data_IF_042063534746
#
_entry.id   IF_042063534746
#
_cell.length_a   1.000
_cell.length_b   1.000
_cell.length_c   1.000
_cell.angle_alpha   90.00
_cell.angle_beta   90.00
_cell.angle_gamma   90.00
#
_symmetry.space_group_name_H-M   'P 1'
#
loop_
_entity.id
_entity.type
_entity.pdbx_description
1 polymer ?
#
# COMPACT_ATOMS: atom_id res chain seq x y z
N UNK A 1 84.85 -10.09 45.81
CA UNK A 1 83.91 -9.83 46.77
C UNK A 1 82.22 -9.14 45.73
N UNK A 2 81.21 -9.98 46.41
CA UNK A 2 80.22 -9.29 46.44
C UNK A 2 79.59 -8.19 45.79
N UNK A 3 78.30 -8.40 45.11
CA UNK A 3 77.52 -7.69 44.48
C UNK A 3 76.38 -8.48 44.26
N UNK A 4 75.39 -8.00 44.94
CA UNK A 4 73.95 -8.46 44.77
C UNK A 4 73.12 -8.13 44.37
N UNK A 5 71.78 -8.13 43.28
CA UNK A 5 71.46 -7.69 42.49
C UNK A 5 69.80 -7.08 42.87
N UNK A 6 69.88 -5.64 41.79
CA UNK A 6 68.41 -5.37 41.35
C UNK A 6 67.83 -5.88 41.00
N UNK A 7 66.40 -6.71 41.14
CA UNK A 7 65.58 -6.86 41.05
C UNK A 7 64.24 -6.71 41.55
N UNK A 8 63.15 -6.58 41.11
CA UNK A 8 61.80 -6.18 41.93
C UNK A 8 61.93 -4.70 42.06
N UNK A 9 61.08 -4.35 41.04
CA UNK A 9 59.81 -2.98 40.97
C UNK A 9 59.70 -2.95 39.20
N UNK A 10 59.18 -3.98 38.68
CA UNK A 10 58.45 -3.37 37.55
C UNK A 10 57.39 -4.55 37.08
N UNK A 11 56.47 -5.04 37.83
CA UNK A 11 55.90 -5.71 38.00
C UNK A 11 54.01 -5.31 38.78
N UNK A 12 54.26 -4.55 39.00
CA UNK A 12 53.02 -3.72 39.80
C UNK A 12 52.33 -2.12 39.43
N UNK A 13 52.58 -2.03 37.78
CA UNK A 13 51.87 -1.08 37.36
C UNK A 13 51.33 -1.60 35.57
N UNK A 14 51.26 -2.44 35.58
CA UNK A 14 50.68 -3.43 34.41
C UNK A 14 49.14 -3.68 34.61
N UNK A 15 49.03 -3.76 36.00
CA UNK A 15 47.53 -4.37 36.31
C UNK A 15 46.38 -3.19 36.62
N UNK A 16 46.61 -2.15 36.76
CA UNK A 16 45.25 -0.69 37.15
C UNK A 16 44.84 -0.52 35.87
N UNK A 17 45.51 -0.86 34.25
CA UNK A 17 44.80 0.22 33.11
C UNK A 17 43.71 -1.10 31.94
N UNK A 18 43.64 -2.23 32.63
CA UNK A 18 43.03 -3.26 32.42
C UNK A 18 41.69 -3.52 32.88
N UNK A 19 41.07 -2.47 33.42
CA UNK A 19 39.54 -1.97 34.30
C UNK A 19 39.05 -0.82 34.22
N UNK A 20 39.50 -0.44 33.12
CA UNK A 20 38.18 0.87 33.24
C UNK A 20 38.09 1.29 31.35
N UNK A 21 37.89 -0.19 30.49
CA UNK A 21 36.66 -0.13 29.47
C UNK A 21 35.35 -0.48 29.48
N UNK A 22 35.07 0.67 30.71
CA UNK A 22 33.55 0.75 30.48
C UNK A 22 33.14 1.05 29.28
N UNK A 23 32.70 -0.34 28.81
CA UNK A 23 31.91 -0.13 27.19
C UNK A 23 30.75 1.15 27.44
N UNK A 24 31.61 2.46 26.74
CA UNK A 24 30.07 3.13 26.52
C UNK A 24 29.39 2.39 24.91
N UNK A 25 28.71 1.34 25.50
CA UNK A 25 27.61 1.16 24.45
C UNK A 25 26.98 2.07 23.91
N UNK A 26 27.61 2.28 22.47
CA UNK A 26 27.54 3.22 21.19
C UNK A 26 26.13 2.98 21.41
N UNK A 27 24.91 3.68 21.11
CA UNK A 27 23.60 3.91 21.08
C UNK A 27 23.52 3.44 19.27
N UNK A 28 23.44 2.09 19.36
CA UNK A 28 23.63 1.61 17.68
C UNK A 28 22.34 1.79 16.96
N UNK A 29 21.13 1.55 17.71
CA UNK A 29 20.05 2.33 16.98
C UNK A 29 19.33 3.37 16.93
N UNK A 30 19.06 4.20 15.80
CA UNK A 30 18.41 5.71 15.78
C UNK A 30 17.26 5.66 16.70
N UNK A 31 15.97 4.93 16.39
CA UNK A 31 15.02 4.63 16.72
C UNK A 31 14.44 3.52 17.31
N UNK A 32 14.16 3.28 18.77
CA UNK A 32 13.50 2.08 19.28
C UNK A 32 11.93 2.39 19.49
N UNK A 33 11.00 1.60 18.84
CA UNK A 33 9.64 1.29 18.98
C UNK A 33 9.85 -0.20 20.17
N UNK A 34 9.19 1.12 21.45
CA UNK A 34 9.37 -0.39 22.70
C UNK A 34 8.01 0.05 23.08
N UNK A 35 7.68 -1.88 23.21
CA UNK A 35 6.34 -2.16 23.70
C UNK A 35 5.25 -2.41 22.71
N UNK A 36 4.97 -2.60 21.55
CA UNK A 36 4.65 -2.57 20.61
C UNK A 36 4.03 -3.89 20.62
N UNK A 37 2.46 -4.25 20.16
CA UNK A 37 2.66 -5.48 19.17
C UNK A 37 2.07 -5.18 17.96
N UNK A 38 3.47 -6.46 17.41
CA UNK A 38 4.07 -6.40 15.74
C UNK A 38 3.24 -7.12 15.40
N UNK A 39 2.55 -6.81 14.11
CA UNK A 39 2.20 -7.67 13.66
C UNK A 39 2.64 -7.97 11.76
N UNK A 40 3.26 -8.62 11.52
CA UNK A 40 4.23 -8.91 10.41
C UNK A 40 3.73 -10.37 9.82
N UNK A 41 2.90 -10.22 8.66
CA UNK A 41 2.37 -11.46 8.42
C UNK A 41 3.17 -12.36 7.00
N UNK A 42 4.16 -11.38 6.81
CA UNK A 42 5.58 -12.17 6.00
C UNK A 42 6.42 -13.10 6.96
N UNK A 43 6.66 -12.71 7.71
CA UNK A 43 7.42 -13.34 9.25
C UNK A 43 7.03 -14.15 9.87
N UNK A 44 5.48 -13.80 10.23
CA UNK A 44 4.73 -14.90 11.01
C UNK A 44 4.43 -14.15 12.13
N UNK A 45 4.92 -12.93 12.47
CA UNK A 45 5.14 -11.92 14.01
C UNK A 45 3.49 -11.93 13.96
N UNK A 46 3.27 -11.99 15.25
CA UNK A 46 1.84 -11.57 15.93
C UNK A 46 1.73 -11.90 17.67
N UNK A 47 2.68 -10.83 17.76
CA UNK A 47 3.23 -10.92 19.52
C UNK A 47 4.07 -9.62 19.84
N UNK A 48 3.99 -9.51 21.01
CA UNK A 48 4.53 -8.15 21.70
C UNK A 48 5.90 -7.99 21.67
N UNK A 49 6.85 -7.31 20.93
CA UNK A 49 8.04 -7.68 20.62
C UNK A 49 8.57 -5.86 20.62
N UNK A 50 9.69 -5.71 20.59
CA UNK A 50 10.08 -4.46 20.42
C UNK A 50 10.99 -4.36 19.14
N UNK A 51 11.21 -3.11 18.69
CA UNK A 51 11.90 -3.12 16.93
C UNK A 51 12.36 -1.92 17.08
N UNK A 52 14.08 -2.03 16.52
CA UNK A 52 15.01 -0.98 16.80
C UNK A 52 15.08 -0.86 14.82
N UNK A 53 15.21 0.69 14.70
CA UNK A 53 15.90 1.14 13.45
C UNK A 53 16.98 1.34 13.57
N UNK A 54 18.09 1.83 12.25
CA UNK A 54 19.45 2.22 12.08
C UNK A 54 19.69 2.43 10.46
N UNK A 55 20.30 3.77 10.22
CA UNK A 55 20.24 3.55 9.02
C UNK A 55 18.98 3.75 8.08
N UNK A 56 17.74 3.80 8.89
CA UNK A 56 16.97 4.06 7.65
C UNK A 56 16.61 2.11 7.53
N UNK A 57 16.79 1.50 8.05
CA UNK A 57 16.43 -0.19 7.66
C UNK A 57 16.30 -0.64 8.84
N UNK A 58 15.17 -1.70 9.23
CA UNK A 58 15.32 -2.39 10.28
C UNK A 58 16.26 -3.26 10.47
N UNK A 59 16.61 -3.06 12.05
CA UNK A 59 18.18 -3.76 12.58
C UNK A 59 17.65 -4.50 13.51
N UNK A 60 16.85 -4.50 14.20
CA UNK A 60 16.29 -5.72 14.84
C UNK A 60 14.78 -6.19 15.39
N UNK A 61 14.75 -6.68 16.57
CA UNK A 61 13.46 -7.42 16.48
C UNK A 61 13.62 -8.05 17.20
N UNK A 62 13.16 -7.75 18.84
CA UNK A 62 13.55 -8.92 20.25
C UNK A 62 12.49 -8.60 21.03
N UNK A 63 11.80 -9.67 21.89
CA UNK A 63 11.30 -9.32 23.03
C UNK A 63 11.48 -8.58 24.02
N UNK A 64 12.71 -7.93 23.80
CA UNK A 64 13.34 -7.06 24.97
C UNK A 64 14.60 -6.17 24.26
N UNK A 65 14.02 -4.82 24.16
CA UNK A 65 15.68 -4.22 23.60
C UNK A 65 15.64 -2.86 24.70
N UNK A 66 17.41 -3.09 24.98
CA UNK A 66 17.18 -2.02 26.04
C UNK A 66 17.16 -0.62 25.84
N UNK A 67 16.54 0.12 26.35
CA UNK A 67 16.73 1.82 25.88
C UNK A 67 17.76 2.41 25.60
N UNK A 68 18.78 1.98 26.58
CA UNK A 68 20.05 2.48 26.30
C UNK A 68 21.08 2.11 25.17
N UNK A 69 20.46 1.36 24.38
CA UNK A 69 20.98 1.36 22.92
C UNK A 69 20.57 1.70 21.83
N UNK A 70 19.78 3.17 21.98
CA UNK A 70 19.09 3.70 21.07
C UNK A 70 19.17 5.35 21.45
N UNK A 71 18.91 6.31 20.20
CA UNK A 71 19.40 7.70 20.32
C UNK A 71 17.85 8.38 20.86
N UNK A 72 16.98 7.63 20.17
CA UNK A 72 15.27 7.67 20.50
C UNK A 72 14.51 6.77 20.50
N UNK A 73 14.25 6.74 22.11
CA UNK A 73 12.41 5.60 22.31
C UNK A 73 11.65 5.99 22.59
N UNK A 74 10.43 5.40 21.92
CA UNK A 74 9.43 5.56 21.63
C UNK A 74 8.26 5.03 22.29
N UNK A 75 8.01 5.02 22.75
CA UNK A 75 6.81 4.28 23.89
C UNK A 75 5.23 3.97 22.67
N UNK A 76 5.17 2.97 22.28
CA UNK A 76 4.08 2.40 21.63
C UNK A 76 3.29 1.18 22.18
N UNK A 77 3.26 0.98 23.75
CA UNK A 77 2.95 0.17 24.26
C UNK A 77 0.84 0.29 23.89
N UNK A 78 0.45 -0.58 24.22
CA UNK A 78 -0.75 -0.79 23.38
C UNK A 78 -1.47 -0.43 22.02
N UNK A 79 -0.27 -0.30 21.26
CA UNK A 79 -0.45 0.11 20.06
C UNK A 79 0.19 -1.13 18.82
N UNK A 80 -0.48 -1.28 18.17
CA UNK A 80 0.20 -2.52 17.10
C UNK A 80 1.79 -1.21 15.85
N UNK A 81 2.23 -2.44 15.78
CA UNK A 81 3.75 -1.82 14.73
C UNK A 81 3.17 -2.99 13.48
N UNK A 82 3.06 -2.44 12.69
CA UNK A 82 3.00 -3.02 11.14
C UNK A 82 4.26 -2.33 10.39
N UNK A 83 4.58 -3.47 9.37
CA UNK A 83 5.13 -2.83 7.82
C UNK A 83 3.74 -1.74 7.41
N UNK A 84 4.82 -0.53 6.77
CA UNK A 84 4.07 0.26 6.27
C UNK A 84 3.11 -0.43 5.64
N UNK A 85 1.85 0.96 5.22
CA UNK A 85 0.82 0.45 4.38
C UNK A 85 1.39 0.58 2.77
N UNK A 86 0.65 -0.24 2.10
CA UNK A 86 0.46 -0.13 0.76
C UNK A 86 -0.30 -0.16 -0.06
N UNK A 87 -0.80 0.65 -0.62
CA UNK A 87 -2.15 1.29 -1.20
C UNK A 87 -1.65 1.32 -2.60
N UNK A 88 -2.09 0.29 -3.60
CA UNK A 88 -1.79 0.03 -5.00
C UNK A 88 -3.10 0.83 -6.03
N UNK A 89 -3.68 1.33 -5.49
CA UNK A 89 -4.86 2.47 -6.41
C UNK A 89 -5.25 3.61 -5.99
N UNK A 90 -4.31 4.48 -6.43
CA UNK A 90 -4.44 5.72 -5.98
C UNK A 90 -4.34 6.80 -7.76
N UNK A 91 -4.84 7.91 -7.62
CA UNK A 91 -4.77 8.96 -8.34
C UNK A 91 -3.69 10.38 -7.93
N UNK A 92 -2.40 10.46 -8.07
CA UNK A 92 -1.29 11.48 -7.45
C UNK A 92 -0.67 12.21 -8.60
N UNK A 93 -1.31 12.10 -9.60
CA UNK A 93 -0.08 13.00 -10.82
C UNK A 93 -0.59 14.43 -10.67
N UNK A 94 -1.12 15.20 -10.09
CA UNK A 94 -1.36 16.67 -9.58
C UNK A 94 -0.49 17.38 -10.15
N UNK A 95 -1.33 18.40 -10.52
CA UNK A 95 -0.47 19.96 -10.59
C UNK A 95 0.45 19.95 -11.47
N UNK A 96 0.54 19.44 -12.58
CA UNK A 96 1.91 19.41 -13.21
C UNK A 96 1.65 20.14 -15.02
N UNK A 97 0.87 20.63 -15.51
CA UNK A 97 0.74 21.54 -16.31
C UNK A 97 1.16 22.80 -16.53
N UNK A 98 0.89 23.42 -17.82
CA UNK A 98 1.43 25.00 -17.53
C UNK A 98 0.62 25.82 -16.71
N UNK A 99 -1.17 25.50 -16.82
CA UNK A 99 -1.70 25.85 -15.61
C UNK A 99 -2.08 25.45 -14.27
N UNK A 100 -0.75 24.64 -14.04
CA UNK A 100 -0.64 24.44 -12.86
C UNK A 100 -1.88 23.43 -12.25
N UNK A 101 -2.74 23.13 -13.45
CA UNK A 101 -4.04 22.30 -13.15
C UNK A 101 -3.50 20.32 -13.08
N UNK A 102 -4.54 19.53 -12.73
CA UNK A 102 -4.47 18.25 -12.48
C UNK A 102 -4.44 17.61 -13.69
N UNK A 103 -2.72 16.41 -13.72
CA UNK A 103 -2.86 15.62 -15.07
C UNK A 103 -3.69 14.69 -15.65
N UNK A 104 -4.54 14.41 -14.57
CA UNK A 104 -6.11 13.28 -15.44
C UNK A 104 -7.41 14.19 -14.77
N UNK A 105 -7.34 15.70 -15.05
CA UNK A 105 -8.53 16.60 -14.45
C UNK A 105 -8.21 16.75 -13.08
N UNK A 106 -9.22 17.31 -12.44
CA UNK A 106 -9.98 17.59 -11.24
C UNK A 106 -9.40 16.44 -10.23
N UNK A 107 -8.80 15.22 -10.63
CA UNK A 107 -8.80 14.20 -9.90
C UNK A 107 -7.61 13.45 -8.92
N UNK A 108 -7.01 14.09 -9.70
CA UNK A 108 -5.16 13.34 -9.04
C UNK A 108 -5.00 14.53 -7.37
N UNK A 109 -4.35 14.45 -6.70
CA UNK A 109 -4.53 15.06 -5.42
C UNK A 109 -2.45 14.69 -4.95
N UNK A 110 -2.04 15.71 -4.44
CA UNK A 110 -0.40 15.46 -4.06
C UNK A 110 -0.47 14.22 -2.96
N UNK A 111 0.28 12.91 -2.89
CA UNK A 111 0.47 11.94 -2.48
C UNK A 111 0.47 12.28 -0.92
N UNK A 112 1.64 13.05 -0.23
CA UNK A 112 1.94 13.04 1.06
C UNK A 112 0.91 13.88 2.29
N UNK A 113 0.22 14.55 1.91
CA UNK A 113 -0.47 15.18 2.44
C UNK A 113 -2.01 14.24 2.83
N UNK A 114 -1.84 12.88 2.58
CA UNK A 114 -3.10 12.17 2.60
C UNK A 114 -2.18 10.72 2.97
N UNK A 115 -1.56 10.30 2.33
CA UNK A 115 -0.70 8.88 2.73
C UNK A 115 0.01 9.10 3.65
N UNK A 116 0.93 9.48 4.42
CA UNK A 116 1.49 9.53 5.22
C UNK A 116 0.97 9.36 6.86
N UNK A 117 -0.35 9.94 6.84
CA UNK A 117 -1.66 10.67 7.81
C UNK A 117 -2.19 9.21 8.22
N UNK A 118 -2.27 8.20 7.01
CA UNK A 118 -3.06 7.08 7.25
C UNK A 118 -1.84 5.76 7.40
N UNK A 119 -0.82 6.52 7.59
CA UNK A 119 0.31 4.61 7.81
C UNK A 119 0.50 4.36 6.34
N UNK A 120 0.13 4.63 5.45
CA UNK A 120 1.05 4.39 3.64
C UNK A 120 2.09 5.32 4.01
N UNK A 121 2.95 4.26 3.37
CA UNK A 121 4.24 4.54 2.92
C UNK A 121 4.66 4.13 1.53
N UNK A 122 3.60 3.99 0.99
CA UNK A 122 3.86 3.10 -0.58
C UNK A 122 2.53 2.95 -1.54
N UNK A 123 2.26 4.16 -2.42
CA UNK A 123 1.53 4.15 -3.20
C UNK A 123 1.43 3.53 -4.62
N UNK A 124 1.20 3.09 -5.55
CA UNK A 124 0.66 2.94 -6.75
C UNK A 124 -0.28 3.99 -7.50
N UNK A 125 0.01 5.12 -8.57
CA UNK A 125 -0.70 5.36 -8.99
C UNK A 125 -1.52 4.66 -9.96
N UNK A 126 -2.41 4.44 -10.44
CA UNK A 126 -3.38 3.97 -11.22
C UNK A 126 -4.25 4.23 -12.67
N UNK A 127 -2.19 4.57 -13.29
CA UNK A 127 -2.83 5.28 -14.65
C UNK A 127 -3.08 6.52 -14.47
N UNK A 128 -3.02 7.65 -14.14
CA UNK A 128 -2.85 8.99 -14.40
C UNK A 128 -2.06 9.32 -15.68
N UNK A 129 -0.95 8.68 -15.34
CA UNK A 129 0.36 8.88 -16.43
C UNK A 129 0.31 7.65 -17.50
N UNK A 130 0.45 8.41 -18.69
CA UNK A 130 0.68 6.88 -20.06
C UNK A 130 1.91 7.55 -20.54
N UNK A 131 2.77 6.50 -21.32
CA UNK A 131 4.01 6.55 -21.98
C UNK A 131 4.61 7.97 -21.61
N UNK A 132 3.76 8.95 -22.26
CA UNK A 132 3.67 10.34 -23.02
C UNK A 132 4.64 11.38 -21.76
N UNK A 133 3.36 11.40 -20.95
CA UNK A 133 3.26 11.76 -19.50
C UNK A 133 4.25 11.36 -18.21
N UNK A 134 4.61 10.39 -18.41
CA UNK A 134 5.36 9.80 -17.16
C UNK A 134 6.77 10.36 -16.81
N UNK A 135 7.61 10.74 -18.11
CA UNK A 135 8.74 11.43 -17.54
C UNK A 135 8.50 12.66 -16.66
N UNK A 136 7.01 13.38 -17.13
CA UNK A 136 6.80 14.41 -16.15
C UNK A 136 6.48 14.02 -14.82
N UNK A 137 5.45 13.10 -14.54
CA UNK A 137 5.23 12.64 -13.56
C UNK A 137 6.22 12.10 -12.71
N UNK A 138 7.33 11.57 -13.35
CA UNK A 138 7.93 10.92 -12.45
C UNK A 138 8.90 12.11 -11.98
N UNK A 139 9.42 12.87 -12.57
CA UNK A 139 10.05 14.30 -12.06
C UNK A 139 9.35 15.36 -11.17
N UNK A 140 8.05 15.42 -11.06
CA UNK A 140 7.34 16.00 -10.27
C UNK A 140 6.54 15.69 -9.25
N UNK A 141 6.24 14.65 -9.36
CA UNK A 141 5.53 13.91 -7.88
C UNK A 141 6.69 12.35 -7.84
N UNK A 142 7.46 11.58 -8.47
CA UNK A 142 8.05 10.41 -8.05
C UNK A 142 9.19 10.51 -7.34
N UNK A 143 10.17 11.69 -7.84
CA UNK A 143 10.98 12.14 -7.25
C UNK A 143 11.09 12.97 -6.02
N UNK A 144 10.10 13.61 -6.03
CA UNK A 144 9.63 14.27 -5.03
C UNK A 144 8.64 14.30 -3.79
N UNK A 145 8.50 13.82 -3.76
CA UNK A 145 7.02 12.76 -2.85
C UNK A 145 8.20 12.49 -1.56
N UNK A 146 8.16 12.31 -0.53
CA UNK A 146 8.14 11.79 0.61
C UNK A 146 7.65 9.95 0.49
N UNK A 147 5.96 9.86 0.69
CA UNK A 147 5.79 8.45 -0.10
C UNK A 147 6.35 8.20 -1.32
N UNK A 148 6.70 6.73 -0.94
CA UNK A 148 6.98 6.13 -2.23
C UNK A 148 6.09 5.99 -3.20
N UNK A 149 6.32 6.19 -4.17
CA UNK A 149 5.40 6.78 -5.16
C UNK A 149 5.78 5.69 -6.82
N UNK A 150 4.72 4.60 -6.84
CA UNK A 150 5.18 3.58 -7.86
C UNK A 150 4.33 4.38 -9.06
N UNK A 151 3.29 3.21 -10.25
CA UNK A 151 3.09 3.32 -11.36
C UNK A 151 2.35 2.04 -12.22
N UNK A 152 1.19 1.81 -12.10
CA UNK A 152 0.87 1.20 -13.29
C UNK A 152 0.44 2.24 -14.09
N UNK A 153 1.54 1.73 -15.21
CA UNK A 153 1.09 2.95 -16.69
C UNK A 153 0.05 2.93 -17.18
N UNK A 154 -0.79 3.69 -17.80
CA UNK A 154 -1.88 3.86 -18.34
C UNK A 154 -1.50 2.98 -19.78
N UNK A 155 -2.82 2.41 -20.60
CA UNK A 155 -1.91 2.22 -21.97
C UNK A 155 -2.32 2.64 -22.85
N UNK A 156 -3.54 3.70 -22.66
CA UNK A 156 -2.95 4.90 -23.63
C UNK A 156 -1.76 5.86 -22.94
N UNK A 157 -1.39 6.30 -24.24
CA UNK A 157 -0.46 7.09 -24.55
C UNK A 157 -0.02 8.58 -23.38
N UNK A 158 -1.40 8.73 -23.24
CA UNK A 158 -1.77 10.47 -22.16
C UNK A 158 -1.47 10.25 -21.27
N UNK A 159 -2.38 8.89 -20.84
CA UNK A 159 -2.80 8.41 -19.76
C UNK A 159 -3.88 9.15 -19.53
N UNK A 160 -4.71 8.95 -18.03
CA UNK A 160 -5.72 9.14 -18.10
C UNK A 160 -6.53 11.01 -18.30
N UNK A 161 -7.71 10.87 -18.65
CA UNK A 161 -8.24 12.36 -19.07
C UNK A 161 -8.81 12.54 -20.81
N UNK A 162 -8.92 13.56 -20.99
CA UNK A 162 -9.79 13.61 -22.50
C UNK A 162 -9.66 12.43 -23.60
N UNK A 163 -8.12 12.13 -23.65
CA UNK A 163 -7.93 11.00 -24.70
C UNK A 163 -7.67 10.06 -24.45
N UNK A 164 -8.13 9.15 -22.88
CA UNK A 164 -8.45 7.97 -22.29
C UNK A 164 -9.62 6.75 -23.56
N UNK A 165 -10.33 7.15 -23.95
CA UNK A 165 -10.90 6.80 -25.21
C UNK A 165 -10.34 6.71 -27.08
N UNK A 166 -9.41 7.27 -26.90
CA UNK A 166 -8.64 6.63 -27.65
C UNK A 166 -7.96 5.17 -28.34
N UNK A 167 -8.50 4.59 -28.67
CA UNK A 167 -7.98 2.96 -29.06
C UNK A 167 -6.40 3.23 -30.12
N UNK A 168 -6.43 4.02 -31.00
CA UNK A 168 -5.51 4.23 -32.01
C UNK A 168 -3.94 4.97 -30.79
N UNK A 169 -4.25 5.15 -29.78
CA UNK A 169 -2.58 5.74 -28.69
C UNK A 169 -2.50 4.58 -27.76
N UNK A 170 -3.18 3.69 -27.84
CA UNK A 170 -2.84 2.14 -27.01
C UNK A 170 -1.83 1.79 -27.53
N UNK A 171 -0.49 1.78 -27.08
CA UNK A 171 0.69 0.97 -27.70
C UNK A 171 1.25 -0.17 -27.23
N UNK A 172 1.25 -1.36 -26.91
CA UNK A 172 1.62 -2.32 -26.12
C UNK A 172 3.25 -2.34 -25.73
N UNK A 173 3.90 -1.86 -27.16
CA UNK A 173 4.86 -1.78 -27.33
C UNK A 173 5.75 -0.65 -26.77
N UNK A 174 5.36 0.45 -26.96
CA UNK A 174 5.35 1.56 -26.32
C UNK A 174 5.61 1.51 -25.11
N UNK A 175 4.33 1.23 -24.14
CA UNK A 175 4.41 0.70 -22.50
C UNK A 175 5.23 0.05 -22.22
N UNK A 176 5.40 -1.57 -23.20
CA UNK A 176 6.04 -2.31 -22.34
C UNK A 176 7.79 -1.29 -22.22
N UNK A 177 8.26 -0.85 -23.42
CA UNK A 177 9.46 -0.21 -23.35
C UNK A 177 9.74 1.41 -22.39
N UNK A 178 8.66 1.66 -22.06
CA UNK A 178 9.06 2.38 -20.99
C UNK A 178 8.82 2.07 -19.63
N UNK A 179 7.69 0.94 -19.28
CA UNK A 179 8.46 -0.23 -18.18
C UNK A 179 9.51 -0.64 -18.15
N UNK A 180 10.61 -1.16 -19.10
CA UNK A 180 11.41 -1.16 -18.52
C UNK A 180 13.03 -0.41 -18.47
N UNK A 181 12.26 1.13 -19.07
CA UNK A 181 13.68 1.86 -18.68
C UNK A 181 13.11 2.66 -17.34
N UNK A 182 12.20 2.56 -16.85
CA UNK A 182 11.82 2.83 -15.67
C UNK A 182 11.06 1.90 -14.66
N UNK A 183 12.05 0.77 -14.68
CA UNK A 183 11.93 -0.76 -14.07
C UNK A 183 11.70 -0.67 -12.54
N UNK A 184 12.43 0.53 -12.05
CA UNK A 184 12.26 0.69 -10.75
C UNK A 184 10.74 1.73 -10.28
N UNK A 185 10.23 2.34 -10.38
CA UNK A 185 8.98 3.29 -10.76
C UNK A 185 8.07 2.32 -11.48
N UNK A 186 7.87 2.12 -12.85
CA UNK A 186 6.43 1.41 -12.85
C UNK A 186 6.61 0.01 -12.56
N UNK A 187 5.25 -0.51 -12.15
CA UNK A 187 5.21 -1.81 -11.75
C UNK A 187 4.17 -2.53 -12.41
N UNK A 188 3.62 -2.23 -13.26
CA UNK A 188 2.34 -3.06 -14.36
C UNK A 188 1.77 -2.15 -15.51
N UNK A 189 0.84 -2.02 -15.66
CA UNK A 189 -0.13 -1.81 -16.34
C UNK A 189 -1.53 -1.15 -16.39
N UNK A 190 -2.02 -0.15 -16.22
CA UNK A 190 -3.72 0.05 -16.17
C UNK A 190 -4.34 0.23 -17.59
N UNK A 191 -5.73 -0.35 -17.15
CA UNK A 191 -6.62 0.10 -18.10
C UNK A 191 -7.81 0.99 -17.34
N UNK A 192 -7.91 1.84 -17.66
CA UNK A 192 -8.75 2.80 -17.08
C UNK A 192 -10.30 3.03 -17.67
N UNK A 193 -11.18 4.49 -17.83
CA UNK A 193 -12.17 4.19 -17.85
C UNK A 193 -12.68 4.53 -19.55
N UNK A 194 -12.37 3.39 -19.93
CA UNK A 194 -12.53 2.89 -21.26
C UNK A 194 -14.39 2.70 -21.86
N UNK A 195 -15.35 3.20 -23.11
CA UNK A 195 -16.70 3.40 -22.54
C UNK A 195 -17.13 2.12 -23.82
N UNK A 196 -15.78 2.00 -24.58
CA UNK A 196 -16.57 1.48 -26.39
C UNK A 196 -16.43 -0.31 -25.47
N UNK A 197 -16.96 -0.86 -27.08
CA UNK A 197 -17.43 -2.14 -26.75
C UNK A 197 -16.15 -3.37 -27.21
N UNK A 198 -15.19 -2.35 -27.68
CA UNK A 198 -14.22 -3.66 -27.99
C UNK A 198 -13.09 -3.89 -26.84
N UNK A 199 -12.77 -5.30 -26.66
CA UNK A 199 -11.69 -5.62 -25.64
C UNK A 199 -10.62 -4.74 -25.86
N UNK A 200 -10.19 -3.91 -27.11
CA UNK A 200 -8.74 -3.26 -27.41
C UNK A 200 -8.15 -3.38 -26.27
N UNK A 201 -8.75 -2.31 -24.98
CA UNK A 201 -7.54 -1.41 -24.07
C UNK A 201 -6.92 -2.64 -23.09
N UNK A 202 -7.79 -3.84 -22.73
CA UNK A 202 -7.34 -5.51 -22.42
C UNK A 202 -6.43 -6.12 -22.94
N UNK A 203 -6.86 -6.44 -24.41
CA UNK A 203 -5.70 -6.57 -24.91
C UNK A 203 -4.28 -6.07 -25.01
N UNK A 204 -4.41 -4.88 -25.11
CA UNK A 204 -3.45 -3.83 -25.66
C UNK A 204 -2.36 -4.22 -24.30
N UNK A 205 -2.60 -4.14 -23.10
CA UNK A 205 -2.26 -3.61 -21.69
C UNK A 205 -1.71 -5.54 -21.14
N UNK A 206 -2.65 -6.49 -21.51
CA UNK A 206 -2.32 -7.83 -21.50
C UNK A 206 -0.89 -8.45 -21.98
N UNK A 207 -1.05 -7.39 -23.24
CA UNK A 207 -0.05 -7.96 -24.64
C UNK A 207 1.26 -7.15 -24.05
N UNK A 208 1.23 -5.69 -23.70
CA UNK A 208 2.35 -4.81 -22.73
C UNK A 208 3.01 -5.69 -21.53
N UNK A 209 1.55 -6.02 -20.71
CA UNK A 209 1.93 -7.23 -19.73
C UNK A 209 3.04 -8.48 -20.30
N UNK A 210 2.83 -9.13 -20.98
CA UNK A 210 3.68 -9.89 -21.42
C UNK A 210 5.20 -9.87 -22.30
N UNK A 211 5.26 -8.88 -22.53
CA UNK A 211 6.45 -8.17 -23.33
C UNK A 211 7.43 -8.01 -22.23
N UNK A 212 6.64 -7.50 -20.93
CA UNK A 212 7.46 -6.98 -19.82
C UNK A 212 7.66 -7.79 -19.02
N UNK A 213 6.48 -8.99 -18.47
CA UNK A 213 6.40 -10.01 -17.65
C UNK A 213 6.11 -9.18 -16.27
N UNK A 214 5.65 -7.92 -16.79
CA UNK A 214 4.76 -7.14 -15.56
C UNK A 214 2.97 -7.54 -15.40
N UNK A 215 1.93 -7.38 -14.53
CA UNK A 215 0.78 -7.49 -14.13
C UNK A 215 0.03 -6.47 -14.79
N UNK A 216 -1.37 -6.32 -14.81
CA UNK A 216 -1.94 -5.66 -15.37
C UNK A 216 -2.90 -5.23 -14.30
N UNK A 217 -3.68 -3.45 -13.99
CA UNK A 217 -4.76 -3.81 -13.24
C UNK A 217 -6.08 -3.37 -14.27
N UNK A 218 -7.24 -3.65 -13.88
CA UNK A 218 -8.55 -3.35 -15.48
C UNK A 218 -9.42 -2.87 -13.71
N UNK A 219 -9.81 -1.26 -14.78
CA UNK A 219 -10.74 -1.11 -14.10
C UNK A 219 -11.79 -1.53 -14.79
N UNK A 220 -12.85 -2.09 -15.08
CA UNK A 220 -13.57 -3.07 -15.43
C UNK A 220 -15.16 -1.97 -15.90
N UNK A 221 -15.42 -1.26 -17.18
CA UNK A 221 -16.64 -1.18 -16.98
C UNK A 221 -17.92 -1.55 -17.68
N UNK A 222 -17.63 -2.63 -17.92
CA UNK A 222 -18.79 -3.44 -18.76
C UNK A 222 -18.52 -3.42 -20.10
N UNK A 223 -19.25 -4.31 -20.83
CA UNK A 223 -18.76 -4.56 -21.84
C UNK A 223 -20.30 -5.33 -22.43
N UNK A 224 -20.75 -5.47 -23.70
CA UNK A 224 -22.04 -6.21 -24.20
C UNK A 224 -21.61 -7.89 -23.66
N UNK A 225 -22.90 -8.53 -23.62
CA UNK A 225 -23.17 -9.61 -23.53
C UNK A 225 -22.18 -10.84 -24.45
N UNK A 226 -21.88 -10.51 -25.41
CA UNK A 226 -20.95 -10.92 -26.29
C UNK A 226 -19.53 -11.16 -25.81
N UNK A 227 -19.06 -10.26 -24.96
CA UNK A 227 -17.67 -10.16 -24.16
C UNK A 227 -17.82 -10.17 -22.75
N UNK A 228 -18.67 -10.66 -21.74
CA UNK A 228 -19.16 -10.72 -20.51
C UNK A 228 -18.10 -10.48 -19.46
N UNK A 229 -18.24 -10.18 -18.36
CA UNK A 229 -17.61 -10.68 -17.14
C UNK A 229 -16.59 -11.28 -17.10
N UNK A 230 -17.64 -12.81 -16.97
CA UNK A 230 -17.38 -13.76 -16.86
C UNK A 230 -16.04 -14.42 -18.39
N UNK A 231 -15.81 -13.69 -19.50
CA UNK A 231 -14.83 -13.84 -20.57
C UNK A 231 -13.68 -12.63 -20.26
N UNK A 232 -13.79 -11.77 -19.98
CA UNK A 232 -12.82 -11.12 -18.88
C UNK A 232 -12.32 -11.66 -18.02
N UNK A 233 -12.55 -12.08 -17.30
CA UNK A 233 -11.85 -13.04 -16.13
C UNK A 233 -11.17 -14.18 -16.59
N UNK A 234 -12.08 -14.94 -17.21
CA UNK A 234 -11.51 -16.55 -18.01
C UNK A 234 -10.52 -16.64 -18.99
N UNK A 235 -11.00 -15.63 -20.07
CA UNK A 235 -10.07 -15.46 -21.44
C UNK A 235 -8.88 -14.48 -20.75
N UNK A 236 -8.98 -13.36 -20.92
CA UNK A 236 -8.08 -12.51 -20.97
C UNK A 236 -7.44 -12.41 -19.97
N UNK A 237 -7.63 -12.32 -18.48
CA UNK A 237 -6.86 -11.79 -17.68
C UNK A 237 -5.75 -13.00 -17.41
N UNK A 238 -4.43 -12.98 -17.24
CA UNK A 238 -3.93 -14.02 -16.72
C UNK A 238 -3.57 -14.31 -15.12
N UNK A 239 -2.95 -15.20 -14.90
CA UNK A 239 -2.66 -15.12 -13.06
C UNK A 239 -2.14 -14.25 -13.17
N UNK A 240 -1.69 -13.38 -11.87
CA UNK A 240 -1.07 -12.07 -11.67
C UNK A 240 -1.54 -11.09 -11.92
N UNK A 241 -2.87 -11.37 -13.26
CA UNK A 241 -3.64 -9.66 -13.34
C UNK A 241 -4.64 -9.50 -12.37
N UNK A 242 -4.76 -8.34 -12.08
CA UNK A 242 -5.66 -7.74 -11.00
C UNK A 242 -7.05 -6.61 -11.47
N UNK A 243 -7.89 -6.97 -10.83
CA UNK A 243 -9.36 -6.45 -11.49
C UNK A 243 -9.75 -5.56 -10.02
N UNK A 244 -9.69 -4.48 -10.09
CA UNK A 244 -10.03 -3.97 -8.98
C UNK A 244 -11.58 -3.05 -9.00
N UNK A 245 -11.83 -2.74 -7.78
CA UNK A 245 -12.91 -2.62 -7.56
C UNK A 245 -14.20 -3.44 -7.91
N UNK A 246 -13.57 -4.12 -7.20
CA UNK A 246 -14.09 -5.56 -6.94
C UNK A 246 -15.62 -5.81 -6.57
N UNK A 247 -15.78 -4.91 -5.35
CA UNK A 247 -17.06 -4.95 -4.70
C UNK A 247 -17.93 -3.94 -5.12
N UNK A 248 -17.81 -3.14 -6.17
CA UNK A 248 -19.17 -2.17 -6.96
C UNK A 248 -20.31 -3.36 -7.03
N UNK A 249 -21.32 -2.29 -7.10
CA UNK A 249 -23.09 -2.55 -7.33
C UNK A 249 -23.34 -3.18 -8.83
N UNK A 250 -22.59 -2.99 -9.69
CA UNK A 250 -23.10 -3.26 -11.18
C UNK A 250 -23.66 -2.24 -11.45
N UNK A 251 -23.50 -1.88 -12.86
CA UNK A 251 -25.04 -0.69 -13.46
C UNK A 251 -25.47 -1.54 -14.61
N UNK A 252 -26.68 -1.55 -14.97
CA UNK A 252 -27.10 -1.36 -15.68
C UNK A 252 -27.19 0.01 -16.37
N UNK A 253 -27.03 0.51 -17.57
CA UNK A 253 -27.79 1.61 -18.10
C UNK A 253 -28.48 1.23 -18.82
N UNK A 254 -29.68 1.39 -18.85
CA UNK A 254 -30.40 1.39 -19.97
C UNK A 254 -30.34 2.05 -21.32
N UNK A 255 -28.95 3.03 -21.01
CA UNK A 255 -28.63 4.20 -22.50
C UNK A 255 -27.63 3.62 -22.68
N UNK A 256 -26.73 2.30 -22.32
CA UNK A 256 -25.70 1.52 -22.86
C UNK A 256 -25.80 0.87 -23.28
N UNK A 257 -25.43 0.36 -24.39
CA UNK A 257 -24.72 -0.96 -24.96
C UNK A 257 -24.14 -2.05 -24.44
N UNK A 258 -23.59 -1.66 -23.11
CA UNK A 258 -22.88 -2.93 -22.15
C UNK A 258 -23.56 -1.85 -20.73
N UNK A 259 -23.05 -3.10 -19.45
CA UNK A 259 -23.56 -3.22 -18.07
C UNK A 259 -22.66 -4.10 -17.52
N UNK A 260 -21.95 -3.08 -16.28
CA UNK A 260 -21.24 -3.70 -15.28
C UNK A 260 -22.21 -5.02 -14.26
N UNK A 261 -21.16 -6.06 -14.73
CA UNK A 261 -21.94 -7.06 -13.71
C UNK A 261 -20.71 -6.75 -12.57
N UNK A 262 -22.04 -7.43 -11.13
CA UNK A 262 -21.52 -7.12 -9.83
C UNK A 262 -20.96 -9.09 -9.74
N UNK A 263 -19.91 -9.09 -8.59
CA UNK A 263 -19.39 -10.30 -7.97
C UNK A 263 -20.33 -11.37 -7.21
N UNK A 264 -21.40 -10.61 -7.02
CA UNK A 264 -22.46 -11.37 -6.45
C UNK A 264 -24.02 -10.97 -7.27
N UNK A 265 -24.15 -12.22 -7.55
CA UNK A 265 -25.63 -11.60 -8.04
C UNK A 265 -27.00 -10.85 -6.82
N UNK A 266 -27.99 -11.19 -7.89
CA UNK A 266 -29.24 -10.49 -7.17
C UNK A 266 -29.84 -11.04 -6.17
N UNK A 267 -29.52 -12.44 -5.75
CA UNK A 267 -29.42 -13.55 -5.07
C UNK A 267 -28.53 -13.37 -3.72
N UNK A 268 -27.74 -12.44 -3.91
CA UNK A 268 -26.73 -12.77 -3.01
C UNK A 268 -25.65 -13.82 -2.83
N UNK A 269 -25.59 -14.16 -4.06
CA UNK A 269 -24.82 -15.27 -4.70
C UNK A 269 -23.15 -15.19 -5.34
N UNK A 270 -22.29 -15.52 -4.44
CA UNK A 270 -21.19 -15.37 -5.64
C UNK A 270 -21.16 -16.25 -7.29
N UNK A 271 -21.03 -15.38 -8.24
CA UNK A 271 -20.53 -16.13 -9.24
C UNK A 271 -19.62 -16.96 -8.97
N UNK A 272 -19.63 -17.79 -9.97
CA UNK A 272 -19.15 -19.04 -9.75
C UNK A 272 -17.87 -18.76 -10.58
N UNK A 273 -17.94 -18.52 -11.66
CA UNK A 273 -16.73 -17.72 -12.25
C UNK A 273 -15.32 -16.81 -12.17
N UNK A 274 -16.18 -16.22 -10.71
CA UNK A 274 -15.41 -15.74 -10.12
C UNK A 274 -14.80 -16.05 -9.00
N UNK A 275 -14.92 -17.34 -8.46
CA UNK A 275 -13.97 -18.08 -7.52
C UNK A 275 -13.39 -18.85 -8.28
N UNK A 276 -13.84 -19.18 -9.32
CA UNK A 276 -12.88 -20.27 -10.43
C UNK A 276 -11.62 -19.43 -10.83
N UNK A 277 -12.05 -17.74 -11.22
CA UNK A 277 -10.44 -17.03 -11.41
C UNK A 277 -10.21 -16.77 -10.65
N UNK A 278 -10.60 -16.35 -8.92
CA UNK A 278 -9.49 -16.36 -8.56
C UNK A 278 -9.03 -17.39 -7.69
N UNK A 279 -9.02 -18.60 -7.86
CA UNK A 279 -8.32 -20.24 -7.99
C UNK A 279 -7.41 -19.80 -9.05
N UNK A 280 -7.74 -19.34 -10.33
CA UNK A 280 -6.80 -19.32 -11.17
C UNK A 280 -5.32 -18.44 -11.11
N UNK A 281 -5.29 -17.78 -10.08
CA UNK A 281 -4.73 -16.82 -9.46
C UNK A 281 -5.09 -15.17 -10.40
N UNK A 282 -6.33 -14.63 -10.70
CA UNK A 282 -6.61 -13.46 -10.91
C UNK A 282 -6.95 -13.08 -9.30
N UNK A 283 -6.27 -11.79 -9.39
CA UNK A 283 -6.02 -10.80 -7.99
C UNK A 283 -7.52 -9.90 -8.42
N UNK A 284 -7.94 -9.99 -7.04
CA UNK A 284 -8.88 -9.26 -6.82
C UNK A 284 -8.83 -8.32 -5.96
N UNK A 285 -9.02 -7.31 -6.30
CA UNK A 285 -8.75 -5.59 -5.56
C UNK A 285 -9.76 -4.59 -5.14
N UNK A 286 -9.64 -4.36 -3.77
CA UNK A 286 -10.73 -3.47 -3.54
C UNK A 286 -11.12 -2.06 -4.26
N UNK A 287 -10.18 -1.65 -4.73
CA UNK A 287 -10.23 0.15 -4.95
C UNK A 287 -11.71 0.87 -4.83
N UNK A 288 -11.57 1.16 -3.39
CA UNK A 288 -12.93 1.54 -2.75
C UNK A 288 -13.67 2.42 -3.51
N UNK A 289 -12.88 3.69 -4.08
CA UNK A 289 -13.32 4.61 -4.95
C UNK A 289 -14.78 5.34 -4.30
N UNK A 290 -15.13 6.12 -5.18
CA UNK A 290 -16.17 7.06 -4.83
C UNK A 290 -17.84 5.96 -4.98
N UNK A 291 -17.03 4.60 -5.91
CA UNK A 291 -18.09 3.96 -6.60
C UNK A 291 -17.70 2.78 -6.87
N UNK A 292 -16.85 2.42 -6.07
CA UNK A 292 -16.33 0.94 -6.65
C UNK A 292 -16.54 0.08 -4.99
N UNK A 293 -17.24 0.47 -4.29
CA UNK A 293 -17.29 -0.33 -2.73
C UNK A 293 -18.82 -0.03 -2.31
N UNK A 294 -19.33 -1.76 -2.40
CA UNK A 294 -20.70 -1.54 -1.55
C UNK A 294 -20.99 -2.45 -0.43
N UNK A 295 -21.73 -2.42 0.36
CA UNK A 295 -22.26 -3.22 1.41
C UNK A 295 -23.03 -4.49 1.08
N UNK A 296 -23.72 -4.24 0.19
CA UNK A 296 -24.16 -5.37 -0.37
C UNK A 296 -23.82 -6.33 -1.14
N UNK A 297 -22.44 -5.52 -1.71
CA UNK A 297 -21.68 -6.95 -2.47
C UNK A 297 -20.47 -7.70 -1.71
N UNK A 298 -19.97 -6.25 -0.65
CA UNK A 298 -18.76 -6.86 0.16
C UNK A 298 -19.30 -8.00 1.02
N UNK A 299 -20.29 -8.05 1.78
CA UNK A 299 -20.77 -8.56 2.93
C UNK A 299 -21.27 -10.04 2.77
N UNK A 300 -21.97 -10.24 1.64
CA UNK A 300 -21.90 -11.08 1.34
C UNK A 300 -20.56 -12.01 0.69
N UNK A 301 -20.35 -11.15 -0.18
CA UNK A 301 -18.90 -12.44 -0.44
C UNK A 301 -17.61 -12.85 0.48
N UNK A 302 -17.55 -12.12 1.32
CA UNK A 302 -17.21 -12.22 2.17
C UNK A 302 -17.72 -13.54 3.02
N UNK A 303 -18.88 -13.47 3.16
CA UNK A 303 -19.51 -14.78 4.49
C UNK A 303 -19.82 -16.20 3.14
N UNK A 304 -19.41 -15.85 1.97
CA UNK A 304 -19.17 -16.77 0.70
C UNK A 304 -17.43 -16.92 0.43
N UNK A 305 -16.86 -16.55 1.51
CA UNK A 305 -15.32 -16.85 2.00
C UNK A 305 -14.67 -16.19 0.62
N UNK A 306 -15.18 -15.34 -0.59
CA UNK A 306 -14.71 -14.46 -1.31
C UNK A 306 -13.87 -13.66 -0.85
N UNK A 307 -12.62 -13.79 -0.14
CA UNK A 307 -12.07 -12.61 0.08
C UNK A 307 -11.30 -11.61 -0.63
N UNK A 308 -11.09 -10.20 -0.60
CA UNK A 308 -10.35 -9.18 -1.68
C UNK A 308 -8.62 -10.18 -1.23
N UNK A 309 -7.63 -9.78 -2.00
CA UNK A 309 -6.44 -10.30 -2.18
C UNK A 309 -5.60 -8.90 -2.10
N UNK A 310 -5.82 -7.58 -2.07
CA UNK A 310 -5.52 -6.67 -2.01
C UNK A 310 -6.77 -5.59 -1.50
N UNK A 311 -6.64 -4.68 -0.13
CA UNK A 311 -6.94 -3.56 0.20
C UNK A 311 -6.37 -2.60 -0.11
N UNK A 312 -7.45 -1.41 -0.99
CA UNK A 312 -6.84 -0.17 -1.53
C UNK A 312 -7.89 0.58 -1.52
N UNK A 313 -7.33 2.20 -2.10
CA UNK A 313 -8.13 3.05 -1.56
C UNK A 313 -8.44 3.71 -3.12
N UNK A 314 -8.43 3.74 -3.97
CA UNK A 314 -8.37 4.55 -5.23
C UNK A 314 -8.80 6.22 -5.00
N UNK A 315 -8.01 6.24 -3.97
CA UNK A 315 -7.85 7.95 -3.35
C UNK A 315 -7.45 8.91 -4.36
N UNK A 316 -8.48 9.95 -4.52
CA UNK A 316 -8.62 10.73 -5.71
C UNK A 316 -9.36 12.42 -4.99
N UNK A 317 -9.47 13.04 -5.59
CA UNK A 317 -10.42 14.54 -5.40
C UNK A 317 -11.54 13.99 -5.03
N UNK A 318 -12.50 13.37 -5.69
CA UNK A 318 -13.84 13.21 -5.36
C UNK A 318 -14.30 12.32 -4.25
N UNK A 319 -12.99 11.44 -3.73
CA UNK A 319 -14.17 10.25 -2.53
C UNK A 319 -12.59 10.45 -1.38
N UNK A 320 -11.64 11.43 -1.32
CA UNK A 320 -10.86 11.84 -0.24
C UNK A 320 -11.81 12.22 1.22
N UNK A 321 -12.86 12.65 0.59
CA UNK A 321 -13.81 13.01 1.55
C UNK A 321 -15.38 12.48 2.29
N UNK A 322 -15.26 11.58 0.67
CA UNK A 322 -16.53 10.18 0.78
C UNK A 322 -16.71 9.43 1.64
N UNK A 323 -17.41 8.38 1.81
CA UNK A 323 -17.24 7.20 2.21
C UNK A 323 -15.59 6.25 1.95
N UNK A 324 -15.17 6.29 1.13
CA UNK A 324 -13.28 6.09 1.50
C UNK A 324 -12.60 6.28 2.51
N UNK A 325 -12.59 7.83 2.43
CA UNK A 325 -11.48 9.11 3.77
C UNK A 325 -10.72 8.18 3.36
N UNK A 326 -9.91 7.17 4.04
CA UNK A 326 -8.50 7.27 4.12
C UNK A 326 -8.23 5.52 4.07
N UNK A 327 -7.35 5.10 3.78
CA UNK A 327 -6.78 3.53 3.96
C UNK A 327 -7.37 2.59 5.39
N UNK A 328 -7.41 3.29 6.38
CA UNK A 328 -7.18 2.94 7.85
C UNK A 328 -9.32 3.11 7.79
N UNK A 329 -9.82 3.87 7.38
CA UNK A 329 -11.14 3.70 7.54
C UNK A 329 -11.73 2.14 6.60
N UNK A 330 -10.82 1.99 5.25
CA UNK A 330 -11.53 0.84 4.38
C UNK A 330 -11.44 0.03 5.54
N UNK A 331 -10.23 -0.65 5.78
CA UNK A 331 -9.35 -1.39 6.71
C UNK A 331 -10.43 -1.65 7.94
N UNK A 332 -10.97 -0.53 8.81
CA UNK A 332 -11.68 -0.89 9.31
C UNK A 332 -13.43 -1.61 9.53
N UNK A 333 -13.07 -1.01 7.86
CA UNK A 333 -14.93 -1.86 7.02
C UNK A 333 -14.60 -2.99 7.11
N UNK A 334 -13.42 -3.66 6.55
CA UNK A 334 -12.93 -4.97 6.71
C UNK A 334 -13.11 -5.76 8.13
N UNK A 335 -12.51 -4.84 9.46
CA UNK A 335 -12.77 -5.68 10.57
C UNK A 335 -14.17 -5.89 11.11
N UNK A 336 -15.13 -4.81 10.44
CA UNK A 336 -16.41 -5.01 11.49
C UNK A 336 -16.75 -5.73 10.28
N UNK A 337 -16.82 -6.06 9.06
CA UNK A 337 -17.60 -7.13 8.59
C UNK A 337 -16.78 -8.87 8.70
N UNK A 338 -15.73 -8.71 9.53
CA UNK A 338 -15.33 -10.44 10.22
C UNK A 338 -13.75 -10.85 9.83
N UNK A 339 -13.30 -9.49 9.11
CA UNK A 339 -11.86 -10.09 8.73
C UNK A 339 -11.02 -9.95 10.24
N UNK A 340 -10.23 -10.90 10.26
CA UNK A 340 -9.36 -10.77 11.29
C UNK A 340 -8.00 -9.69 11.19
N UNK A 341 -7.75 -9.03 12.18
CA UNK A 341 -6.58 -7.59 12.39
C UNK A 341 -5.41 -8.22 11.37
N UNK A 342 -5.10 -9.54 12.16
CA UNK A 342 -3.63 -10.11 10.56
C UNK A 342 -4.03 -10.13 8.99
N UNK A 343 -5.31 -10.57 8.87
CA UNK A 343 -5.62 -10.79 7.51
C UNK A 343 -5.85 -9.27 6.67
N UNK A 344 -6.34 -8.27 7.64
CA UNK A 344 -6.71 -7.19 7.00
C UNK A 344 -4.58 -6.40 6.57
N UNK A 345 -4.51 -6.79 7.57
CA UNK A 345 -2.80 -5.86 7.68
C UNK A 345 -2.26 -6.75 6.36
N UNK A 346 -2.32 -8.25 6.28
CA UNK A 346 -1.37 -8.67 5.08
C UNK A 346 -1.72 -8.60 3.95
N UNK A 347 -3.14 -8.29 3.91
CA UNK A 347 -3.38 -7.33 2.56
C UNK A 347 -4.12 -5.98 2.49
N UNK A 348 -3.03 -5.15 3.41
CA UNK A 348 -2.36 -4.22 3.17
C UNK A 348 -1.16 -4.12 3.14
N UNK A 349 -0.46 -4.62 2.89
CA UNK A 349 1.00 -4.97 3.33
C UNK A 349 1.54 -5.55 2.22
N UNK A 350 2.01 -6.93 2.79
CA UNK A 350 2.92 -7.97 2.03
C UNK A 350 1.97 -8.85 0.43
N UNK A 351 0.52 -8.84 0.93
CA UNK A 351 0.42 -9.09 -0.50
C UNK A 351 0.47 -7.92 -1.48
N UNK A 352 -0.14 -6.90 -1.46
CA UNK A 352 0.23 -5.71 -2.48
C UNK A 352 1.53 -6.07 -2.91
N UNK A 353 2.31 -5.83 -2.10
CA UNK A 353 3.92 -5.62 -2.26
C UNK A 353 4.29 -6.76 -3.39
N UNK A 354 3.82 -8.47 -3.26
CA UNK A 354 3.43 -9.45 -3.90
C UNK A 354 2.68 -9.25 -5.42
N UNK A 355 1.85 -8.54 -5.57
CA UNK A 355 1.45 -8.08 -6.73
C UNK A 355 1.89 -7.76 -7.79
N UNK A 356 2.42 -6.52 -6.91
CA UNK A 356 3.05 -5.39 -7.68
C UNK A 356 4.25 -5.99 -8.14
N UNK A 357 4.99 -7.09 -7.68
CA UNK A 357 6.28 -7.59 -7.68
C UNK A 357 7.44 -7.02 -7.16
N UNK A 358 7.06 -6.56 -5.95
CA UNK A 358 8.22 -5.52 -5.25
C UNK A 358 8.58 -6.37 -3.85
N UNK A 359 9.15 -7.61 -4.07
CA UNK A 359 8.87 -8.38 -2.44
C UNK A 359 10.22 -7.49 -1.16
N UNK A 360 10.54 -6.71 -1.64
CA UNK A 360 11.59 -5.80 -1.06
C UNK A 360 10.73 -5.22 0.36
N UNK A 361 9.08 -4.82 -0.27
CA UNK A 361 8.16 -3.95 0.37
C UNK A 361 7.14 -4.99 1.19
N UNK A 362 6.46 -4.13 2.13
CA UNK A 362 5.24 -4.58 2.84
C UNK A 362 5.86 -5.85 3.85
N UNK A 363 6.98 -5.91 4.68
CA UNK A 363 7.29 -6.58 5.88
C UNK A 363 8.43 -5.85 6.41
N UNK A 364 8.62 -6.45 7.77
CA UNK A 364 9.82 -5.69 8.90
C UNK A 364 11.09 -6.89 9.11
N UNK A 365 11.12 -7.35 7.74
CA UNK A 365 12.81 -8.55 7.79
C UNK A 365 13.62 -7.24 8.13
N UNK A 366 14.74 -7.98 9.13
CA UNK A 366 15.87 -7.55 9.55
C UNK A 366 16.76 -7.30 8.32
N UNK A 367 17.05 -5.63 7.70
CA UNK A 367 17.93 -5.08 6.84
C UNK A 367 16.78 -4.84 5.87
N UNK A 368 15.39 -4.43 5.79
CA UNK A 368 14.42 -4.25 5.38
C UNK A 368 14.91 -2.96 5.44
N UNK A 369 14.03 -1.81 4.40
CA UNK A 369 13.41 -0.45 4.82
C UNK A 369 12.84 0.18 5.70
N UNK A 370 12.94 0.65 6.76
CA UNK A 370 12.19 0.98 8.07
C UNK A 370 11.37 1.87 7.36
N UNK A 371 9.77 1.15 6.52
CA UNK A 371 8.67 1.53 6.30
C UNK A 371 7.68 0.88 7.24
N UNK A 372 7.17 2.08 8.62
CA UNK A 372 6.52 1.22 9.76
C UNK A 372 5.32 1.89 9.44
N UNK A 373 4.22 1.44 10.36
CA UNK A 373 3.04 1.92 10.00
C UNK A 373 3.04 1.44 12.08
N UNK A 374 2.60 2.65 12.40
CA UNK A 374 2.12 2.62 14.31
C UNK A 374 0.19 2.58 13.96
N UNK A 375 -0.30 1.60 14.64
CA UNK A 375 -1.50 1.76 14.43
C UNK A 375 -2.15 1.69 15.66
N UNK A 376 -3.11 2.41 16.28
CA UNK A 376 -4.43 2.38 17.26
C UNK A 376 -5.79 1.73 16.93
N UNK A 377 -5.67 0.71 17.51
CA UNK A 377 -7.25 -0.08 17.28
C UNK A 377 -8.09 0.39 18.35
N UNK A 378 -9.49 1.51 17.85
CA UNK A 378 -9.59 1.99 19.11
C UNK A 378 -11.33 1.16 18.95
N UNK A 379 -11.64 0.98 20.27
CA UNK A 379 -12.99 0.60 20.42
C UNK A 379 -14.14 1.45 20.71
N UNK A 380 -15.37 1.28 20.23
CA UNK A 380 -16.40 2.03 20.51
C UNK A 380 -17.54 2.06 19.57
N UNK A 381 -18.44 3.02 19.19
CA UNK A 381 -19.14 2.73 18.30
C UNK A 381 -19.00 3.74 17.28
N UNK A 382 -18.97 3.39 15.74
CA UNK A 382 -18.58 3.73 14.69
C UNK A 382 -19.50 3.33 13.45
N UNK A 383 -19.74 4.74 12.55
CA UNK A 383 -20.60 4.44 11.23
C UNK A 383 -19.98 4.33 10.44
N UNK A 384 -19.73 3.30 9.32
CA UNK A 384 -18.84 3.50 8.19
C UNK A 384 -19.58 3.69 6.71
N UNK A 385 -19.57 4.78 5.90
CA UNK A 385 -20.11 4.81 4.87
C UNK A 385 -19.63 4.05 3.64
N UNK A 386 -20.59 2.97 3.09
CA UNK A 386 -20.11 2.49 1.05
C UNK A 386 -20.16 3.48 0.48
N UNK A 387 -20.28 3.19 -0.77
CA UNK A 387 -20.09 4.41 -1.84
C UNK A 387 -21.55 4.75 -2.45
N UNK A 388 -22.47 4.17 -2.15
CA UNK A 388 -24.12 4.30 -1.94
C UNK A 388 -24.54 4.72 -1.24
N UNK A 389 -24.03 5.47 0.48
CA UNK A 389 -24.30 6.08 1.41
C UNK A 389 -25.20 5.30 2.51
N UNK A 390 -24.68 3.92 2.00
CA UNK A 390 -25.37 2.77 3.46
C UNK A 390 -24.29 2.83 4.34
N UNK A 391 -24.86 2.51 5.94
CA UNK A 391 -23.88 2.56 6.76
C UNK A 391 -23.11 1.64 7.63
N UNK A 392 -22.68 1.19 7.97
CA UNK A 392 -22.49 -0.38 8.56
C UNK A 392 -21.86 0.21 10.28
N UNK A 393 -22.75 -0.13 11.10
CA UNK A 393 -22.38 0.08 12.31
C UNK A 393 -20.99 -0.89 12.94
N UNK A 394 -20.13 -0.09 13.66
CA UNK A 394 -19.07 -0.97 13.66
C UNK A 394 -18.40 -0.33 15.17
N UNK A 395 -17.67 -1.76 16.14
CA UNK A 395 -16.86 -1.38 17.26
C UNK A 395 -15.83 -0.90 16.92
N UNK A 396 -15.16 -1.43 15.64
CA UNK A 396 -13.64 -0.86 16.11
C UNK A 396 -13.03 -0.28 15.01
N UNK A 397 -12.13 0.43 14.93
CA UNK A 397 -11.42 1.49 14.34
C UNK A 397 -10.24 1.79 14.35
N UNK A 398 -9.67 1.76 13.42
CA UNK A 398 -7.95 1.95 12.95
C UNK A 398 -7.75 3.33 12.68
N UNK A 399 -6.77 3.87 13.69
CA UNK A 399 -6.08 4.89 12.95
C UNK A 399 -4.47 5.03 13.39
N UNK A 400 -3.89 5.64 12.21
CA UNK A 400 -2.68 5.92 12.45
C UNK A 400 -1.83 6.97 13.37
N UNK A 401 -1.10 6.24 14.34
CA UNK A 401 -0.13 6.99 15.27
C UNK A 401 0.81 7.47 15.20
N UNK A 402 1.78 6.47 14.37
CA UNK A 402 2.76 7.16 13.86
C UNK A 402 3.20 6.50 12.29
N UNK A 403 3.74 7.08 11.10
CA UNK A 403 4.40 6.64 10.25
C UNK A 403 5.96 6.97 10.33
N UNK A 404 6.38 5.87 9.56
CA UNK A 404 7.89 6.05 9.58
C UNK A 404 8.40 5.23 8.08
N UNK A 405 9.05 6.21 7.20
CA UNK A 405 8.55 6.05 6.08
C UNK A 405 10.80 6.24 5.86
N UNK A 406 11.50 4.91 5.32
CA UNK A 406 12.98 5.06 5.04
C UNK A 406 13.44 5.75 6.72
N UNK A 407 12.80 4.89 7.79
CA UNK A 407 13.42 5.38 8.98
C UNK A 407 13.22 6.61 9.85
N UNK A 408 12.42 7.58 8.96
CA UNK A 408 12.11 8.93 9.09
C UNK A 408 10.69 8.47 9.80
N UNK A 409 10.79 9.55 10.45
CA UNK A 409 8.99 9.88 11.23
C UNK A 409 8.57 10.53 10.42
N UNK A 410 7.87 10.66 9.21
CA UNK A 410 6.77 11.65 8.39
C UNK A 410 5.34 11.94 9.25
N UNK A 411 4.82 11.07 9.69
CA UNK A 411 3.81 11.68 10.61
C UNK A 411 3.15 11.36 12.40
N UNK A 412 3.78 12.04 13.05
CA UNK A 412 3.36 11.21 14.51
C UNK A 412 1.69 12.14 15.10
N UNK A 413 0.71 11.78 15.49
CA UNK A 413 -0.50 12.39 15.82
C UNK A 413 -0.50 12.77 16.94
N UNK A 414 0.19 12.28 17.42
CA UNK A 414 0.06 12.68 19.35
C UNK A 414 1.85 13.01 19.73
N UNK A 415 2.67 13.66 18.95
CA UNK A 415 3.65 13.71 19.33
C UNK A 415 4.88 12.79 20.41
N UNK A 416 4.39 11.29 19.79
CA UNK A 416 5.42 10.48 20.60
C UNK A 416 6.64 10.51 20.43
N UNK A 417 6.91 10.71 19.32
CA UNK A 417 8.56 10.81 18.74
C UNK A 417 9.03 12.40 19.32
N UNK A 418 7.97 13.14 19.52
CA UNK A 418 8.96 14.89 19.83
C UNK A 418 9.83 14.63 21.37
N UNK A 419 10.77 15.70 21.63
CA UNK A 419 11.23 15.87 22.58
C UNK A 419 9.88 16.81 23.39
N UNK A 420 9.33 16.48 24.77
CA UNK A 420 8.58 16.74 25.58
C UNK A 420 9.15 18.26 26.28
N UNK A 421 8.30 18.97 26.58
CA UNK A 421 8.58 20.31 26.95
C UNK A 421 7.98 20.71 28.16
N UNK A 422 8.94 20.89 29.50
CA UNK A 422 8.51 20.74 30.57
C UNK A 422 7.80 22.30 30.91
N UNK A 423 6.73 22.78 30.94
CA UNK A 423 6.34 23.48 32.04
C UNK A 423 6.46 23.99 33.06
N UNK A 424 7.57 24.70 33.33
CA UNK A 424 7.92 25.56 34.70
C UNK A 424 6.83 25.78 35.26
#
# INVERSE_FOLDING_TARGET
MNSKPLRIYTLLVTGVLLSLSTMMQAQTYDILLKGGHIIDPKNKINEKMDLAISQGKIARIAADISPSSAKKVIDVKGLYITPGLIDIHVHVFAGTNKEQQFMDGPNSLPPDGFTLRSGVTTVVDAGSSGWRSFPLFKKNIIDQSKTRVLAFLNIVGDGMGANEQDSTDMSPVMAARFAEYYKNDIVGFKVAHYNGLQSIPVDSAVMAGKLSGRPVMIDWRGMPPSNSFEKLLMKHLRPGDILTHMYHAGTRSPKAPFYKEAMVDQNGKVNQYVINAQNRGVIFDVGHGGNGFVFSQAIPALKQGLYPNSISSDLHVGNMNAGMKDMNNIMSKFLNMGMSLNDVILKSTWNPAQYIQRPELGHLSIGAEADVAILNLKNGDFGFIDSHGFVLNGKQKLEAELTIRAGKIEWDLNGRGATKIELK
#
